data_IF_989187604710
#
_entry.id   IF_989187604710
#
_cell.length_a   1.000
_cell.length_b   1.000
_cell.length_c   1.000
_cell.angle_alpha   90.00
_cell.angle_beta   90.00
_cell.angle_gamma   90.00
#
_symmetry.space_group_name_H-M   'P 1'
#
loop_
_entity.id
_entity.type
_entity.pdbx_description
1 polymer ?
#
# COMPACT_ATOMS: atom_id res chain seq x y z
N UNK A 1 -18.92 -20.01 -20.42
CA UNK A 1 -18.16 -19.28 -20.67
C UNK A 1 -17.17 -19.91 -19.79
N UNK A 2 -16.13 -19.49 -20.56
CA UNK A 2 -14.76 -20.01 -19.86
C UNK A 2 -14.61 -19.37 -18.74
N UNK A 3 -14.06 -19.96 -17.65
CA UNK A 3 -13.33 -19.45 -16.22
C UNK A 3 -11.83 -20.04 -16.82
N UNK A 4 -11.02 -18.59 -17.17
CA UNK A 4 -9.94 -18.31 -17.27
C UNK A 4 -9.34 -18.15 -15.89
N UNK A 5 -8.76 -19.39 -15.85
CA UNK A 5 -8.23 -19.72 -14.18
C UNK A 5 -6.67 -18.81 -14.70
N UNK A 6 -6.42 -17.35 -14.08
CA UNK A 6 -5.26 -16.76 -13.92
C UNK A 6 -4.20 -18.05 -13.37
N UNK A 7 -3.40 -18.28 -14.16
CA UNK A 7 -2.28 -18.81 -13.70
C UNK A 7 -1.55 -18.40 -12.27
N UNK A 8 -1.68 -19.60 -11.55
CA UNK A 8 -0.59 -19.68 -10.15
C UNK A 8 1.00 -18.53 -10.83
N UNK A 9 1.58 -19.27 -11.62
CA UNK A 9 2.86 -18.71 -12.37
C UNK A 9 2.41 -16.98 -12.25
N UNK A 10 1.82 -16.72 -12.85
CA UNK A 10 1.72 -14.94 -12.68
C UNK A 10 1.98 -14.66 -11.90
N UNK A 11 0.73 -15.11 -10.53
CA UNK A 11 0.46 -14.48 -9.60
C UNK A 11 2.30 -14.47 -8.51
N UNK A 12 2.87 -15.72 -8.63
CA UNK A 12 4.09 -15.84 -7.87
C UNK A 12 5.04 -14.65 -8.60
N UNK A 13 4.81 -14.55 -10.01
CA UNK A 13 5.85 -13.06 -10.55
C UNK A 13 5.47 -11.50 -10.45
N UNK A 14 4.48 -11.37 -10.25
CA UNK A 14 3.72 -10.15 -9.38
C UNK A 14 4.26 -10.28 -7.83
N UNK A 15 3.77 -11.20 -7.37
CA UNK A 15 4.46 -11.67 -5.57
C UNK A 15 5.85 -11.00 -5.53
N UNK A 16 6.66 -11.47 -6.77
CA UNK A 16 7.92 -11.02 -6.66
C UNK A 16 8.16 -9.67 -7.09
N UNK A 17 7.12 -8.77 -7.64
CA UNK A 17 7.33 -7.25 -7.63
C UNK A 17 7.15 -6.77 -6.97
N UNK A 18 6.57 -7.03 -5.56
CA UNK A 18 6.54 -6.25 -4.61
C UNK A 18 8.05 -5.76 -4.12
N UNK A 19 7.92 -4.75 -3.74
CA UNK A 19 8.85 -4.00 -3.09
C UNK A 19 8.99 -4.52 -1.31
N UNK A 20 9.84 -5.16 -0.70
CA UNK A 20 10.29 -4.92 0.60
C UNK A 20 9.70 -3.94 1.22
N UNK A 21 9.18 -4.19 2.47
CA UNK A 21 8.81 -2.99 3.18
C UNK A 21 9.84 -1.86 3.57
N UNK A 22 10.87 -2.39 4.19
CA UNK A 22 12.08 -1.83 4.51
C UNK A 22 12.77 -0.80 2.81
N UNK A 23 12.52 -1.49 1.43
CA UNK A 23 12.40 -0.52 0.55
C UNK A 23 11.87 0.72 0.11
N UNK A 24 10.51 0.46 0.75
CA UNK A 24 9.67 1.30 0.86
C UNK A 24 10.23 2.26 1.51
N UNK A 25 10.01 1.72 2.89
CA UNK A 25 10.91 2.74 3.84
C UNK A 25 12.03 4.01 3.91
N UNK A 26 12.97 3.17 2.84
CA UNK A 26 13.95 3.86 2.62
C UNK A 26 13.61 4.82 1.11
N UNK A 27 12.45 5.18 0.97
CA UNK A 27 12.42 5.84 -0.23
C UNK A 27 12.24 7.18 0.22
N UNK A 28 12.48 8.57 -0.07
CA UNK A 28 12.93 9.37 0.31
C UNK A 28 11.33 10.37 0.76
N UNK A 29 10.50 9.97 0.21
CA UNK A 29 9.14 10.20 -0.02
C UNK A 29 8.40 10.18 0.84
N UNK A 30 8.90 8.73 1.24
CA UNK A 30 8.03 8.00 2.94
C UNK A 30 9.15 8.40 3.69
N UNK A 31 10.39 8.30 3.92
CA UNK A 31 11.11 9.07 5.31
C UNK A 31 10.71 10.06 5.53
N UNK A 32 10.19 11.33 4.33
CA UNK A 32 9.36 12.81 4.70
C UNK A 32 8.11 12.35 5.38
N UNK A 33 7.95 11.73 5.02
CA UNK A 33 6.10 11.47 5.37
C UNK A 33 6.90 10.61 6.84
N UNK A 34 7.70 9.93 7.54
CA UNK A 34 8.01 9.48 8.46
C UNK A 34 8.60 10.64 10.10
N UNK A 35 8.79 11.51 9.26
CA UNK A 35 9.02 12.81 10.20
C UNK A 35 7.94 13.47 10.34
N UNK A 36 6.66 13.63 9.34
CA UNK A 36 5.91 14.38 9.86
C UNK A 36 4.86 13.12 10.21
N UNK A 37 4.06 12.20 10.15
CA UNK A 37 3.61 11.24 10.91
C UNK A 37 3.99 10.52 11.72
N UNK A 38 5.16 10.03 12.25
CA UNK A 38 5.86 8.83 12.76
C UNK A 38 6.19 7.86 12.29
N UNK A 39 7.22 7.31 12.58
CA UNK A 39 7.67 5.77 11.88
C UNK A 39 7.01 4.66 11.68
N UNK A 40 5.73 4.65 13.39
CA UNK A 40 4.78 3.83 13.44
C UNK A 40 3.52 3.76 12.24
N UNK A 41 3.57 5.36 12.87
CA UNK A 41 1.88 5.78 11.33
C UNK A 41 2.41 5.38 10.19
N UNK A 42 3.73 5.38 9.46
CA UNK A 42 4.15 5.07 8.38
C UNK A 42 4.46 3.32 7.93
N UNK A 43 5.10 3.26 8.94
CA UNK A 43 5.38 1.54 9.35
C UNK A 43 3.89 0.62 9.20
N UNK A 44 3.32 1.25 9.56
CA UNK A 44 1.52 0.37 9.99
C UNK A 44 0.79 1.06 8.24
N UNK A 45 1.20 2.27 7.98
CA UNK A 45 0.16 2.18 6.36
C UNK A 45 0.89 1.49 5.70
N UNK A 46 2.67 1.78 5.51
CA UNK A 46 3.28 0.34 4.14
C UNK A 46 2.25 -0.83 4.60
N UNK A 47 2.58 -1.17 5.88
CA UNK A 47 2.27 -3.09 5.85
C UNK A 47 0.56 -2.66 5.35
N UNK A 48 -0.10 -2.05 5.72
CA UNK A 48 -1.50 -2.13 5.04
C UNK A 48 -1.39 -1.74 3.63
N UNK A 49 -0.91 -1.31 2.87
CA UNK A 49 -1.24 -0.92 1.31
C UNK A 49 -0.51 -2.17 1.02
N UNK A 50 0.89 -2.67 1.51
CA UNK A 50 1.12 -3.78 0.88
C UNK A 50 0.38 -5.27 1.01
N UNK A 51 -0.39 -5.35 2.08
CA UNK A 51 -1.48 -6.56 2.83
C UNK A 51 -2.68 -6.13 1.89
N UNK A 52 -2.97 -4.94 1.21
CA UNK A 52 -4.23 -4.59 -0.03
C UNK A 52 -3.61 -4.90 -0.75
N UNK A 53 -2.58 -5.01 -1.72
CA UNK A 53 -2.09 -4.77 -2.91
C UNK A 53 -1.88 -6.47 -2.88
N UNK A 54 -1.26 -7.19 -1.54
CA UNK A 54 -1.41 -8.73 -1.39
C UNK A 54 -3.07 -9.53 -1.56
N UNK A 55 -3.80 -8.80 -1.17
CA UNK A 55 -5.38 -9.36 -1.40
C UNK A 55 -5.65 -9.20 -2.87
N UNK A 56 -5.16 -8.26 -3.77
CA UNK A 56 -5.71 -7.53 -4.98
C UNK A 56 -5.02 -8.86 -6.06
N UNK A 57 -3.81 -9.35 -6.09
CA UNK A 57 -3.00 -9.87 -6.40
C UNK A 57 -3.50 -11.59 -6.30
N UNK A 58 -4.06 -11.53 -5.05
CA UNK A 58 -4.75 -13.26 -4.66
C UNK A 58 -5.93 -13.11 -5.26
N UNK A 59 -6.32 -12.10 -5.44
CA UNK A 59 -7.64 -11.68 -6.35
C UNK A 59 -7.92 -12.21 -7.97
N UNK A 60 -6.40 -11.66 -8.31
CA UNK A 60 -5.88 -11.80 -10.09
C UNK A 60 -5.46 -10.19 -10.62
N UNK A 61 -5.78 -9.14 -9.37
CA UNK A 61 -5.18 -7.96 -9.89
C UNK A 61 -3.94 -7.94 -10.12
N UNK A 62 -3.33 -7.50 -11.08
CA UNK A 62 -1.90 -6.73 -11.05
C UNK A 62 -1.20 -6.02 -9.89
N UNK A 63 0.31 -6.40 -9.79
CA UNK A 63 0.86 -5.54 -8.73
C UNK A 63 0.92 -4.34 -8.67
N UNK A 64 0.28 -3.42 -8.43
CA UNK A 64 0.93 -1.26 -8.27
C UNK A 64 2.38 -1.25 -8.38
N UNK A 65 2.62 -0.34 -9.36
CA UNK A 65 3.96 0.29 -10.25
C UNK A 65 4.41 0.85 -9.23
N UNK A 66 6.20 0.33 -8.90
CA UNK A 66 6.88 0.75 -8.21
C UNK A 66 6.76 2.43 -7.53
N UNK A 67 6.80 3.02 -8.30
CA UNK A 67 6.39 4.48 -8.48
C UNK A 67 5.00 4.77 -7.82
N UNK A 68 3.95 4.19 -7.99
CA UNK A 68 3.00 4.34 -7.21
C UNK A 68 2.52 4.43 -5.62
N UNK A 69 3.76 3.29 -5.14
CA UNK A 69 3.56 2.68 -3.73
C UNK A 69 3.83 4.17 -3.00
N UNK A 70 4.09 5.54 -3.50
CA UNK A 70 4.46 6.37 -2.46
C UNK A 70 3.35 7.18 -2.29
N UNK A 71 2.76 7.35 -3.33
CA UNK A 71 1.13 7.96 -3.70
C UNK A 71 0.59 6.97 -2.75
N UNK A 72 0.28 5.90 -2.90
CA UNK A 72 -0.61 4.70 -1.96
C UNK A 72 -0.52 4.92 -0.39
N UNK A 73 0.98 5.24 -0.14
CA UNK A 73 1.14 4.82 0.74
C UNK A 73 1.00 6.89 1.85
N UNK A 74 0.82 7.52 0.89
CA UNK A 74 0.45 9.08 1.24
C UNK A 74 -1.05 9.38 1.49
N UNK A 75 -1.49 8.36 0.37
CA UNK A 75 -2.86 8.65 0.62
C UNK A 75 -3.61 8.05 1.47
N UNK A 76 -2.73 6.40 2.05
CA UNK A 76 -3.95 5.98 3.07
C UNK A 76 -3.10 6.37 4.73
N UNK A 77 -2.01 7.15 5.03
CA UNK A 77 -1.85 8.27 5.85
C UNK A 77 -2.80 9.22 5.84
N UNK A 78 -2.74 9.88 4.94
CA UNK A 78 -3.40 11.35 4.24
C UNK A 78 -4.99 10.61 5.49
N UNK A 79 -5.59 9.74 4.65
CA UNK A 79 -6.44 9.47 5.07
C UNK A 79 -6.70 9.18 7.16
N UNK A 80 -5.47 8.32 7.29
CA UNK A 80 -5.64 7.83 8.50
C UNK A 80 -5.56 8.36 9.72
N UNK A 81 -4.54 9.93 9.18
CA UNK A 81 -3.97 11.10 9.53
C UNK A 81 -5.15 12.16 9.96
N UNK A 82 -6.36 12.72 8.79
CA UNK A 82 -7.35 13.17 8.73
C UNK A 82 -8.18 12.85 9.75
N UNK A 83 -8.24 13.67 11.03
CA UNK A 83 -8.37 13.39 12.17
C UNK A 83 -10.29 12.93 12.12
N UNK A 84 -10.69 11.87 12.29
CA UNK A 84 -12.32 11.69 12.88
C UNK A 84 -12.95 12.73 13.26
N UNK A 85 -12.67 14.08 13.32
CA UNK A 85 -13.71 14.87 13.49
C UNK A 85 -14.57 15.01 13.12
N UNK A 86 -15.71 14.04 13.38
CA UNK A 86 -17.20 13.85 12.98
C UNK A 86 -17.60 15.41 13.34
N UNK A 87 -18.06 16.04 12.20
CA UNK A 87 -18.91 17.66 13.14
C UNK A 87 -20.01 17.14 13.89
N UNK A 88 -19.51 17.49 14.77
CA UNK A 88 -20.52 17.62 16.16
C UNK A 88 -21.31 18.70 16.00
N UNK A 89 -22.67 18.74 14.94
CA UNK A 89 -23.26 20.05 14.73
C UNK A 89 -24.48 19.62 16.19
N UNK A 90 -23.91 20.85 16.69
CA UNK A 90 -25.19 21.42 17.56
C UNK A 90 -26.46 21.33 17.15
#
# INVERSE_FOLDING_TARGET
>A
MREMITQPADRQSEYRKLPAVDVLLRLPAVALLAAEYGDAAVTTGVRAVLAAARTAIAAGDPAPAAEAWAALVQTHLAAADVPSLRPVIN
#
